data_IF_644370149635
#
_entry.id   IF_644370149635
#
_cell.length_a   1.000
_cell.length_b   1.000
_cell.length_c   1.000
_cell.angle_alpha   90.00
_cell.angle_beta   90.00
_cell.angle_gamma   90.00
#
_symmetry.space_group_name_H-M   'P 1'
#
loop_
_entity.id
_entity.type
_entity.pdbx_description
1 polymer ?
#
# COMPACT_ATOMS: atom_id res chain seq x y z
N UNK A 1 37.11 19.93 5.74
CA UNK A 1 36.57 18.82 6.75
C UNK A 1 35.12 18.30 6.08
N UNK A 2 34.96 17.47 5.76
CA UNK A 2 33.41 16.78 5.86
C UNK A 2 33.18 15.81 6.43
N UNK A 3 31.93 16.77 7.35
CA UNK A 3 31.53 16.28 8.71
C UNK A 3 30.46 14.98 8.40
N UNK A 4 30.10 15.47 7.42
CA UNK A 4 29.12 14.27 6.42
C UNK A 4 29.84 12.65 6.85
N UNK A 5 30.89 12.73 6.52
CA UNK A 5 31.87 11.26 6.54
C UNK A 5 31.54 10.51 7.68
N UNK A 6 31.51 11.09 8.77
CA UNK A 6 31.14 10.49 10.42
C UNK A 6 29.50 9.56 10.57
N UNK A 7 28.60 10.10 9.20
CA UNK A 7 26.92 9.88 9.47
C UNK A 7 26.30 10.83 10.68
N UNK A 8 26.43 11.54 10.80
CA UNK A 8 26.04 12.78 11.92
C UNK A 8 24.26 12.56 11.65
N UNK A 9 23.85 12.10 10.39
CA UNK A 9 22.46 12.65 10.63
C UNK A 9 21.50 10.95 10.68
N UNK A 10 20.22 11.08 10.83
CA UNK A 10 19.51 9.74 10.78
C UNK A 10 19.49 8.96 9.40
N UNK A 11 19.16 7.62 9.64
CA UNK A 11 19.25 6.72 8.55
C UNK A 11 18.18 7.25 7.19
N UNK A 12 17.45 7.88 8.02
CA UNK A 12 16.41 8.49 7.03
C UNK A 12 16.55 9.54 6.50
N UNK A 13 17.36 10.39 6.87
CA UNK A 13 18.07 11.67 6.61
C UNK A 13 19.06 12.02 5.63
N UNK A 14 19.54 12.99 4.83
CA UNK A 14 20.33 13.45 3.78
C UNK A 14 21.22 14.28 4.58
N UNK A 15 22.50 13.99 4.33
CA UNK A 15 23.81 15.19 4.79
C UNK A 15 24.26 16.10 4.33
N UNK A 16 24.33 17.08 4.36
CA UNK A 16 24.27 18.24 3.81
C UNK A 16 25.78 18.88 4.28
N UNK A 17 27.03 19.09 3.39
CA UNK A 17 28.28 19.59 4.46
C UNK A 17 28.54 20.86 4.07
N UNK A 18 28.58 21.87 4.96
CA UNK A 18 28.93 23.54 4.88
C UNK A 18 29.93 23.87 5.03
N UNK A 19 30.28 24.78 4.73
CA UNK A 19 31.52 25.60 5.62
C UNK A 19 31.92 25.70 7.04
N UNK A 20 32.32 25.08 7.30
CA UNK A 20 32.48 25.35 8.79
C UNK A 20 31.41 24.51 9.77
N UNK A 21 30.43 23.64 9.12
CA UNK A 21 29.24 23.16 9.46
C UNK A 21 28.65 22.01 8.82
N UNK A 22 27.52 21.10 9.19
CA UNK A 22 26.68 20.59 8.60
C UNK A 22 25.02 20.83 8.46
N UNK A 23 24.27 19.84 8.07
CA UNK A 23 23.00 20.05 8.17
C UNK A 23 22.16 18.81 7.69
N UNK A 24 21.58 18.19 8.51
CA UNK A 24 20.73 17.03 8.34
C UNK A 24 18.98 17.33 7.88
N UNK A 25 18.63 16.69 6.59
CA UNK A 25 17.38 17.32 6.05
C UNK A 25 16.90 15.76 6.01
N UNK A 26 15.68 15.46 6.74
CA UNK A 26 14.94 14.33 6.27
C UNK A 26 14.32 14.01 5.12
N UNK A 27 14.37 12.51 4.64
CA UNK A 27 14.14 12.11 3.28
C UNK A 27 12.71 12.68 2.76
N UNK A 28 12.18 12.79 1.57
CA UNK A 28 11.16 13.34 1.20
C UNK A 28 9.90 11.87 1.72
N UNK A 29 9.05 12.88 2.10
CA UNK A 29 8.09 11.52 2.66
C UNK A 29 8.32 11.69 4.59
N UNK A 30 9.17 12.29 5.07
CA UNK A 30 9.34 12.16 6.18
C UNK A 30 9.60 14.07 7.00
N UNK A 31 9.38 13.85 8.21
CA UNK A 31 9.22 15.56 9.14
C UNK A 31 9.91 15.29 10.42
N UNK A 32 10.58 16.39 10.86
CA UNK A 32 11.81 16.26 12.47
C UNK A 32 12.16 17.56 12.07
N UNK A 33 12.40 17.50 13.30
CA UNK A 33 13.12 19.51 13.52
C UNK A 33 14.72 19.67 13.24
N UNK A 34 15.19 18.46 13.51
CA UNK A 34 16.80 18.33 13.15
C UNK A 34 17.25 16.99 12.54
N UNK A 35 16.49 16.20 12.15
CA UNK A 35 16.86 15.27 11.33
C UNK A 35 18.19 14.53 11.69
N UNK A 36 18.41 14.38 12.65
CA UNK A 36 20.00 14.09 13.11
C UNK A 36 20.02 12.82 14.57
N UNK A 37 20.26 12.03 14.78
CA UNK A 37 20.91 10.83 15.56
C UNK A 37 20.96 11.38 16.87
N UNK A 38 20.49 11.94 17.42
CA UNK A 38 20.51 12.66 19.46
C UNK A 38 20.65 11.32 20.08
N UNK A 39 21.54 11.31 20.93
CA UNK A 39 21.87 9.92 22.17
C UNK A 39 20.64 9.88 22.49
N UNK A 40 19.63 10.88 22.71
CA UNK A 40 18.35 10.58 23.47
C UNK A 40 17.66 9.99 23.26
N UNK A 41 17.24 10.36 21.62
CA UNK A 41 16.11 10.03 20.81
C UNK A 41 16.21 9.33 19.23
N UNK A 42 17.45 8.26 19.50
CA UNK A 42 17.68 7.73 18.49
C UNK A 42 16.46 7.14 17.39
N UNK A 43 15.45 7.29 18.12
CA UNK A 43 14.19 6.67 16.93
C UNK A 43 13.19 7.23 16.88
N UNK A 44 13.38 8.92 16.88
CA UNK A 44 12.22 10.00 16.55
C UNK A 44 13.31 11.04 15.79
N UNK A 45 14.10 11.23 15.58
CA UNK A 45 14.38 11.80 14.08
C UNK A 45 14.01 12.44 12.99
N UNK A 46 13.36 11.61 11.97
CA UNK A 46 12.46 11.33 10.95
C UNK A 46 11.71 10.52 11.37
N UNK A 47 10.45 11.38 11.05
CA UNK A 47 9.14 10.45 11.61
C UNK A 47 8.29 10.38 9.67
N UNK A 48 8.02 9.73 9.74
CA UNK A 48 6.81 9.50 8.52
C UNK A 48 5.84 10.45 8.88
N UNK A 49 5.41 11.21 7.71
CA UNK A 49 4.13 11.80 7.26
C UNK A 49 3.41 11.03 6.94
N UNK A 50 2.34 10.85 7.68
CA UNK A 50 1.37 10.12 7.22
C UNK A 50 0.20 10.78 6.25
N UNK A 51 0.14 10.91 4.89
CA UNK A 51 -0.29 11.70 3.53
C UNK A 51 -1.51 11.57 3.61
N UNK A 52 -2.34 10.54 4.57
CA UNK A 52 -3.74 10.15 3.89
C UNK A 52 -4.22 10.86 5.23
N UNK A 53 -3.60 11.05 6.42
CA UNK A 53 -4.17 12.23 7.37
C UNK A 53 -3.82 13.74 7.38
N UNK A 54 -2.76 13.81 6.76
CA UNK A 54 -2.80 15.37 6.89
C UNK A 54 -3.14 16.28 5.75
N UNK A 55 -2.91 15.49 4.59
CA UNK A 55 -3.80 16.34 3.19
C UNK A 55 -4.63 15.57 3.04
N UNK A 56 -5.85 16.66 2.60
CA UNK A 56 -7.45 16.45 1.64
C UNK A 56 -7.61 16.25 0.47
N UNK A 57 -6.41 15.97 -0.09
CA UNK A 57 -6.02 16.02 -1.83
C UNK A 57 -5.30 14.91 -2.19
N UNK A 58 -4.49 14.40 -1.23
CA UNK A 58 -3.46 13.31 -1.38
C UNK A 58 -4.17 12.27 -2.56
N UNK A 59 -4.80 11.54 -2.22
CA UNK A 59 -5.67 10.60 -3.39
C UNK A 59 -7.00 11.71 -4.21
N UNK A 60 -7.34 11.58 -5.69
CA UNK A 60 -8.03 11.82 -6.04
C UNK A 60 -9.80 11.29 -5.64
N UNK A 61 -10.27 12.75 -5.28
CA UNK A 61 -11.18 12.84 -4.67
C UNK A 61 -12.63 11.63 -5.26
N UNK A 62 -12.34 10.79 -5.93
CA UNK A 62 -13.26 9.53 -6.79
C UNK A 62 -13.92 8.94 -5.59
N UNK A 63 -15.04 8.36 -5.71
CA UNK A 63 -15.82 7.24 -5.04
C UNK A 63 -15.08 5.77 -5.30
N UNK A 64 -14.91 4.96 -4.14
CA UNK A 64 -14.58 3.47 -3.90
C UNK A 64 -13.16 3.56 -4.31
N UNK A 65 -12.00 4.66 -4.11
CA UNK A 65 -10.34 4.73 -3.36
C UNK A 65 -10.31 5.05 -2.27
N UNK A 66 -9.36 4.57 -1.86
CA UNK A 66 -8.71 4.38 -0.81
C UNK A 66 -7.26 4.53 -0.60
N UNK A 67 -7.00 5.14 -0.04
CA UNK A 67 -5.38 5.97 0.71
C UNK A 67 -4.64 4.66 1.81
N UNK A 68 -3.39 4.19 1.67
CA UNK A 68 -2.73 3.53 2.22
C UNK A 68 -1.44 4.35 3.13
N UNK A 69 -1.21 4.61 3.83
CA UNK A 69 0.56 4.98 4.24
C UNK A 69 0.93 4.04 4.10
N UNK A 70 2.61 4.29 3.72
CA UNK A 70 3.91 3.64 4.01
C UNK A 70 4.81 4.64 4.34
N UNK A 71 6.12 3.91 4.58
CA UNK A 71 6.67 4.70 5.05
C UNK A 71 7.68 5.46 3.82
N UNK A 72 8.02 6.58 3.86
CA UNK A 72 8.03 7.69 2.85
C UNK A 72 7.28 7.64 2.39
N UNK A 73 6.10 7.18 1.67
CA UNK A 73 5.33 7.66 0.43
C UNK A 73 3.95 7.52 1.26
N UNK A 74 2.97 7.07 -0.10
CA UNK A 74 1.17 7.07 0.11
C UNK A 74 1.54 6.21 -1.25
N UNK A 75 0.20 4.93 -1.14
CA UNK A 75 -0.68 4.59 -2.32
C UNK A 75 -2.01 5.13 -2.44
N UNK A 76 -2.29 4.94 -3.47
CA UNK A 76 -4.23 4.87 -3.46
C UNK A 76 -4.39 3.84 -4.39
N UNK A 77 -5.09 2.92 -3.97
CA UNK A 77 -5.93 2.02 -4.82
C UNK A 77 -7.61 1.92 -4.05
N UNK A 78 -7.98 1.21 -5.25
CA UNK A 78 -9.25 0.85 -5.57
C UNK A 78 -9.61 -0.18 -4.24
N UNK A 79 -11.17 0.63 -3.47
CA UNK A 79 -11.24 -0.24 -2.09
C UNK A 79 -11.82 -1.54 -2.96
N UNK A 80 -11.72 -2.54 -1.92
CA UNK A 80 -12.20 -3.92 -2.36
C UNK A 80 -13.81 -4.06 -2.98
N UNK A 81 -13.40 -5.29 -4.00
CA UNK A 81 -14.61 -4.97 -4.73
C UNK A 81 -14.82 -4.14 -6.43
N UNK A 82 -13.58 -3.25 -5.99
CA UNK A 82 -13.09 -2.55 -7.51
C UNK A 82 -11.69 -2.60 -7.96
N UNK A 83 -11.94 -2.35 -9.45
CA UNK A 83 -10.55 -2.29 -9.99
C UNK A 83 -10.48 -0.89 -10.88
N UNK A 84 -8.91 -0.27 -11.26
CA UNK A 84 -9.14 0.50 -12.02
C UNK A 84 -9.59 0.48 -13.69
N UNK A 85 -10.63 1.73 -13.73
CA UNK A 85 -11.13 1.37 -15.11
C UNK A 85 -10.03 1.26 -16.41
N UNK A 86 -9.13 1.27 -16.15
CA UNK A 86 -7.99 1.62 -16.88
C UNK A 86 -6.50 1.14 -16.31
N UNK A 87 -5.86 -0.26 -16.42
CA UNK A 87 -5.01 -1.04 -16.29
C UNK A 87 -3.56 -0.74 -16.65
N UNK A 88 -3.76 0.30 -17.18
CA UNK A 88 -2.72 1.03 -17.78
C UNK A 88 -1.91 2.37 -17.93
N UNK A 89 -2.91 2.71 -16.85
CA UNK A 89 -2.28 3.86 -16.14
C UNK A 89 -2.00 4.42 -14.70
N UNK A 90 -1.72 5.22 -14.14
CA UNK A 90 -1.08 5.02 -12.28
C UNK A 90 -2.70 4.81 -11.93
N UNK A 91 -2.35 3.90 -10.50
CA UNK A 91 -3.89 4.01 -10.17
C UNK A 91 -3.65 5.09 -8.84
N UNK A 92 -3.37 6.20 -9.15
CA UNK A 92 -3.05 7.15 -8.26
C UNK A 92 -4.20 8.53 -9.66
N UNK A 93 -4.37 7.89 -10.35
CA UNK A 93 -5.02 9.25 -11.63
C UNK A 93 -6.13 8.33 -12.80
N UNK A 94 -6.56 7.04 -11.79
CA UNK A 94 -7.98 6.54 -12.78
C UNK A 94 -9.10 6.19 -12.13
N UNK A 95 -9.75 6.68 -11.97
CA UNK A 95 -11.62 6.05 -11.72
C UNK A 95 -11.29 4.47 -11.37
N UNK A 96 -12.14 4.28 -10.26
CA UNK A 96 -12.30 2.86 -9.63
C UNK A 96 -13.61 2.69 -10.35
N UNK A 97 -13.85 1.26 -10.71
CA UNK A 97 -15.23 0.41 -11.52
C UNK A 97 -15.37 -0.48 -10.64
N UNK A 98 -16.57 -1.05 -10.47
CA UNK A 98 -16.96 -2.32 -9.56
C UNK A 98 -15.82 -3.63 -10.52
N UNK A 99 -15.77 -4.47 -9.66
CA UNK A 99 -15.37 -5.60 -10.86
C UNK A 99 -16.70 -5.70 -11.17
N UNK A 100 -17.03 -6.18 -12.63
CA UNK A 100 -18.23 -6.75 -12.68
C UNK A 100 -17.85 -7.99 -12.61
N UNK A 101 -18.32 -8.58 -12.23
CA UNK A 101 -19.02 -9.88 -11.46
C UNK A 101 -19.52 -10.72 -12.48
N UNK A 102 -19.02 -11.08 -14.15
CA UNK A 102 -19.97 -11.07 -14.93
C UNK A 102 -19.63 -12.69 -15.68
N UNK A 103 -19.41 -13.41 -14.52
CA UNK A 103 -19.09 -14.67 -14.61
C UNK A 103 -19.00 -15.84 -13.72
N UNK A 104 -18.25 -14.91 -12.42
CA UNK A 104 -17.41 -15.85 -11.22
C UNK A 104 -18.52 -16.58 -10.27
N UNK A 105 -19.49 -15.51 -10.35
CA UNK A 105 -20.92 -16.49 -9.16
C UNK A 105 -20.85 -17.41 -9.93
N UNK A 106 -21.70 -17.58 -10.65
CA UNK A 106 -21.98 -18.13 -12.02
C UNK A 106 -21.29 -19.74 -12.15
N UNK A 107 -19.71 -19.17 -12.64
CA UNK A 107 -18.81 -19.95 -13.06
C UNK A 107 -18.84 -21.34 -11.37
N UNK A 108 -18.57 -20.15 -10.33
CA UNK A 108 -18.81 -20.91 -8.89
C UNK A 108 -20.02 -21.89 -8.68
N UNK A 109 -20.82 -21.23 -8.62
CA UNK A 109 -22.13 -22.12 -8.44
C UNK A 109 -22.57 -23.23 -9.72
N UNK A 110 -21.91 -23.24 -10.93
CA UNK A 110 -21.69 -24.44 -11.77
C UNK A 110 -20.56 -25.46 -11.55
N UNK A 111 -19.19 -25.04 -10.69
CA UNK A 111 -18.96 -26.08 -10.04
C UNK A 111 -18.89 -27.07 -9.29
N UNK A 112 -19.77 -25.96 -7.94
CA UNK A 112 -20.14 -26.57 -6.49
C UNK A 112 -21.33 -27.31 -6.92
N UNK A 113 -22.03 -26.85 -8.02
CA UNK A 113 -23.56 -27.73 -8.38
C UNK A 113 -22.70 -28.91 -9.41
N UNK A 114 -22.24 -29.49 -10.06
CA UNK A 114 -21.39 -30.22 -10.73
C UNK A 114 -20.82 -30.79 -9.67
N UNK A 115 -20.23 -30.57 -8.77
CA UNK A 115 -19.28 -31.39 -7.77
C UNK A 115 -20.12 -32.35 -6.95
N UNK A 116 -21.43 -31.46 -6.11
CA UNK A 116 -22.70 -32.26 -5.43
C UNK A 116 -23.22 -33.30 -6.44
N UNK A 117 -23.30 -32.84 -7.52
CA UNK A 117 -24.10 -34.23 -8.45
C UNK A 117 -22.98 -35.00 -8.96
N UNK A 118 -21.89 -34.87 -8.81
CA UNK A 118 -20.66 -36.14 -9.23
C UNK A 118 -20.89 -36.96 -7.45
N UNK A 119 -20.81 -36.28 -6.67
CA UNK A 119 -20.85 -36.73 -4.96
C UNK A 119 -21.60 -37.34 -4.71
N UNK A 120 -23.39 -37.25 -5.34
CA UNK A 120 -24.24 -37.70 -5.36
C UNK A 120 -24.39 -38.99 -6.34
N UNK A 121 -24.25 -39.00 -7.61
CA UNK A 121 -24.10 -39.94 -8.31
C UNK A 121 -22.64 -40.66 -7.80
N UNK A 122 -21.86 -40.58 -7.00
CA UNK A 122 -20.92 -41.54 -6.62
C UNK A 122 -21.47 -42.12 -5.41
N UNK A 123 -21.90 -41.59 -4.10
CA UNK A 123 -22.69 -41.96 -3.25
C UNK A 123 -23.68 -43.29 -3.77
N UNK A 124 -24.76 -43.21 -4.89
CA UNK A 124 -25.88 -43.44 -5.21
C UNK A 124 -25.22 -44.71 -6.18
N UNK A 125 -24.09 -45.14 -6.24
CA UNK A 125 -23.74 -46.18 -7.18
C UNK A 125 -22.84 -46.56 -6.32
N UNK A 126 -22.50 -46.07 -5.08
CA UNK A 126 -21.46 -46.85 -3.94
C UNK A 126 -22.66 -48.10 -3.29
N UNK A 127 -23.65 -47.31 -2.71
CA UNK A 127 -25.18 -48.06 -2.45
C UNK A 127 -25.53 -49.16 -2.91
N UNK A 128 -25.65 -48.44 -4.12
CA UNK A 128 -25.96 -49.94 -4.71
C UNK A 128 -25.07 -51.04 -5.22
N UNK A 129 -24.24 -50.86 -4.72
CA UNK A 129 -23.38 -52.07 -4.84
C UNK A 129 -23.03 -53.39 -3.74
N UNK A 130 -23.81 -53.39 -2.90
CA UNK A 130 -24.19 -54.48 -1.92
C UNK A 130 -25.30 -54.63 -2.12
#
# INVERSE_FOLDING_TARGET
IDECQENPCHDTAICMNNIGSFTCQCEKGYRGENCRCSEVEKYEACEDIDECREDSWTCPSWENIQCYNLPGTFKCMCKPGYQPANMNVNPQDTRCVEYKTSWVPAIIVIVTTLFMIFFTVWLHKCVKKW
#
